data_IF_943405147020
#
_entry.id   IF_943405147020
#
_cell.length_a   1.000
_cell.length_b   1.000
_cell.length_c   1.000
_cell.angle_alpha   90.00
_cell.angle_beta   90.00
_cell.angle_gamma   90.00
#
_symmetry.space_group_name_H-M   'P 1'
#
loop_
_entity.id
_entity.type
_entity.pdbx_description
1 polymer ?
#
# COMPACT_ATOMS: atom_id res chain seq x y z
N UNK A 1 1.44 16.07 -11.65
CA UNK A 1 2.61 16.82 -10.85
C UNK A 1 3.37 15.81 -9.83
N UNK A 2 5.26 16.25 -10.09
CA UNK A 2 5.56 14.76 -9.00
C UNK A 2 6.10 15.24 -7.90
N UNK A 3 5.58 14.16 -6.96
CA UNK A 3 6.17 13.97 -5.61
C UNK A 3 6.69 13.14 -5.11
N UNK A 4 7.60 13.57 -4.07
CA UNK A 4 8.41 12.74 -3.20
C UNK A 4 7.70 12.09 -2.09
N UNK A 5 7.51 11.34 -1.81
CA UNK A 5 6.47 10.35 -1.12
C UNK A 5 7.06 9.65 -0.29
N UNK A 6 6.53 9.16 1.24
CA UNK A 6 7.24 8.84 2.40
C UNK A 6 6.01 8.08 3.32
N UNK A 7 6.05 6.75 3.07
CA UNK A 7 5.53 6.03 3.87
C UNK A 7 5.27 5.95 5.01
N UNK A 8 4.23 6.59 5.69
CA UNK A 8 4.22 6.12 7.27
C UNK A 8 3.79 5.02 7.55
N UNK A 9 3.48 3.88 7.36
CA UNK A 9 3.09 3.01 7.83
C UNK A 9 3.51 1.87 6.62
N UNK A 10 3.89 0.09 7.53
CA UNK A 10 3.84 -0.92 6.86
C UNK A 10 3.33 -1.59 7.04
N UNK A 11 2.13 -1.93 6.23
CA UNK A 11 1.14 -3.20 6.69
C UNK A 11 0.07 -2.85 7.51
N UNK A 12 -0.01 -1.64 7.99
CA UNK A 12 -0.81 -1.07 9.00
C UNK A 12 -0.37 -0.56 10.18
N UNK A 13 0.96 -1.44 10.61
CA UNK A 13 1.77 -0.97 11.63
C UNK A 13 2.58 0.69 11.46
N UNK A 14 2.25 1.75 12.10
CA UNK A 14 2.70 2.99 12.06
C UNK A 14 5.20 2.55 12.04
N UNK A 15 5.65 3.37 11.05
CA UNK A 15 6.58 3.13 11.03
C UNK A 15 7.41 4.12 12.36
N UNK A 16 8.36 3.93 12.53
CA UNK A 16 9.36 5.04 13.61
C UNK A 16 9.83 5.95 12.61
N UNK A 17 9.76 7.49 12.81
CA UNK A 17 10.18 8.23 12.18
C UNK A 17 11.35 8.44 11.12
N UNK A 18 12.34 7.64 12.24
CA UNK A 18 13.91 7.14 11.41
C UNK A 18 13.73 6.29 9.84
N UNK A 19 12.85 5.13 10.20
CA UNK A 19 12.82 4.45 9.43
C UNK A 19 11.78 4.38 8.12
N UNK A 20 10.39 5.39 8.48
CA UNK A 20 10.02 5.85 7.71
C UNK A 20 10.11 6.90 6.31
N UNK A 21 11.55 7.69 6.81
CA UNK A 21 12.27 8.98 6.62
C UNK A 21 13.35 7.59 5.23
N UNK A 22 14.22 6.67 5.86
CA UNK A 22 15.43 5.88 5.32
C UNK A 22 14.55 4.93 4.67
N UNK A 23 13.58 4.57 4.37
CA UNK A 23 13.40 2.97 3.69
C UNK A 23 12.25 3.57 3.06
N UNK A 24 11.68 5.12 3.17
CA UNK A 24 9.65 5.13 2.50
C UNK A 24 9.92 5.99 1.33
N UNK A 25 10.98 6.60 1.36
CA UNK A 25 10.88 8.02 0.37
C UNK A 25 10.97 7.26 -0.81
N UNK A 26 9.60 7.55 -1.97
CA UNK A 26 9.55 7.44 -3.31
C UNK A 26 9.47 8.56 -3.63
N UNK A 27 9.90 8.65 -5.14
CA UNK A 27 9.45 10.07 -6.19
C UNK A 27 8.74 9.52 -7.44
N UNK A 28 7.73 10.43 -8.06
CA UNK A 28 6.85 10.00 -9.13
C UNK A 28 5.43 11.05 -9.08
N UNK A 29 5.23 10.68 -10.32
CA UNK A 29 3.33 11.42 -10.58
C UNK A 29 2.37 10.69 -9.04
N UNK A 30 2.13 11.86 -8.71
CA UNK A 30 1.72 11.63 -7.37
C UNK A 30 -0.32 12.13 -8.36
N UNK A 31 -1.45 11.12 -8.72
CA UNK A 31 -2.45 11.37 -9.11
C UNK A 31 -3.43 10.57 -7.78
N UNK A 32 -4.41 11.91 -7.66
CA UNK A 32 -5.76 11.24 -6.53
C UNK A 32 -6.91 11.66 -7.37
N UNK A 33 -8.00 10.82 -7.57
CA UNK A 33 -9.20 11.05 -8.77
C UNK A 33 -10.32 9.97 -8.00
N UNK A 34 -11.39 9.90 -8.35
CA UNK A 34 -12.24 9.29 -8.14
C UNK A 34 -12.58 8.08 -8.94
N UNK A 35 -12.69 6.74 -7.87
CA UNK A 35 -12.84 5.85 -8.80
C UNK A 35 -14.45 5.40 -9.05
N UNK A 36 -15.22 5.78 -7.87
CA UNK A 36 -16.51 5.40 -8.13
C UNK A 36 -17.35 6.63 -6.91
N UNK A 37 -17.93 7.42 -8.43
CA UNK A 37 -19.16 8.67 -7.81
C UNK A 37 -20.04 8.24 -7.09
N UNK A 38 -20.40 8.50 -5.90
CA UNK A 38 -21.26 8.64 -4.95
C UNK A 38 -21.99 10.20 -4.60
N UNK A 39 -23.02 10.53 -5.33
CA UNK A 39 -23.95 11.60 -4.91
C UNK A 39 -23.69 12.26 -3.44
N UNK A 40 -23.50 11.35 -2.39
CA UNK A 40 -23.58 11.81 -1.28
C UNK A 40 -22.57 12.46 -0.87
N UNK A 41 -22.06 13.87 -0.57
CA UNK A 41 -20.79 14.48 0.22
C UNK A 41 -19.75 13.44 0.88
N UNK A 42 -18.86 13.28 0.49
CA UNK A 42 -17.70 12.38 1.32
C UNK A 42 -17.81 11.05 1.25
N UNK A 43 -19.17 10.50 0.42
CA UNK A 43 -19.24 8.62 -0.23
C UNK A 43 -18.31 8.33 -1.13
N UNK A 44 -18.10 9.41 -2.19
CA UNK A 44 -17.06 8.93 -3.01
C UNK A 44 -15.94 8.06 -2.94
N UNK A 45 -15.34 7.20 -3.68
CA UNK A 45 -14.23 6.14 -3.45
C UNK A 45 -12.77 6.77 -4.42
N UNK A 46 -12.46 7.18 -3.70
CA UNK A 46 -11.38 8.00 -3.80
C UNK A 46 -9.98 7.26 -3.70
N UNK A 47 -9.27 7.24 -5.29
CA UNK A 47 -7.74 6.63 -5.10
C UNK A 47 -6.70 7.54 -5.52
N UNK A 48 -5.33 7.13 -4.51
CA UNK A 48 -4.48 7.66 -5.14
C UNK A 48 -3.23 6.79 -5.32
N UNK A 49 -2.34 7.69 -6.45
CA UNK A 49 -1.89 6.49 -7.21
C UNK A 49 -0.15 7.11 -7.22
N UNK A 50 0.79 6.51 -7.15
CA UNK A 50 1.98 6.64 -7.23
C UNK A 50 2.72 6.08 -8.34
N UNK A 51 2.92 6.74 -9.68
CA UNK A 51 3.48 5.95 -10.75
C UNK A 51 4.70 6.50 -11.36
N UNK A 52 5.87 6.35 -11.71
CA UNK A 52 6.73 6.41 -12.50
C UNK A 52 6.39 7.26 -13.16
N UNK A 53 7.59 7.97 -14.28
CA UNK A 53 7.32 9.01 -15.05
C UNK A 53 6.88 8.62 -16.26
N UNK A 54 6.31 7.28 -16.53
CA UNK A 54 5.75 6.29 -17.94
C UNK A 54 4.18 6.34 -17.62
N UNK A 55 4.21 6.77 -16.39
CA UNK A 55 2.64 6.86 -16.26
C UNK A 55 1.87 5.43 -15.93
N UNK A 56 2.64 4.89 -15.74
CA UNK A 56 2.04 3.51 -16.09
C UNK A 56 2.35 2.31 -14.95
N UNK A 57 3.69 2.82 -14.37
CA UNK A 57 4.47 1.29 -13.45
C UNK A 57 4.14 2.16 -12.01
N UNK A 58 3.33 1.45 -11.33
CA UNK A 58 3.23 1.32 -9.57
C UNK A 58 4.45 1.96 -9.01
N UNK A 59 4.66 3.06 -8.29
CA UNK A 59 5.99 2.54 -7.77
C UNK A 59 5.73 2.64 -6.40
N UNK A 60 4.52 3.01 -5.44
CA UNK A 60 3.71 2.39 -4.45
C UNK A 60 2.40 1.82 -4.79
N UNK A 61 1.82 0.53 -3.86
CA UNK A 61 0.99 0.33 -4.07
C UNK A 61 -0.67 0.91 -3.56
N UNK A 62 -1.12 1.16 -4.84
CA UNK A 62 -2.13 1.60 -5.27
C UNK A 62 -2.96 2.01 -3.42
N UNK A 63 -3.45 3.67 -3.35
CA UNK A 63 -4.44 3.58 -2.19
C UNK A 63 -6.04 3.41 -2.17
N UNK A 64 -6.71 2.49 -1.50
CA UNK A 64 -8.45 2.52 -2.01
C UNK A 64 -8.59 3.77 -1.04
N UNK A 65 -9.98 4.05 -1.09
CA UNK A 65 -10.83 4.54 -0.06
C UNK A 65 -9.72 6.12 0.34
N UNK A 66 -9.09 6.83 -0.34
CA UNK A 66 -8.11 7.40 0.00
C UNK A 66 -8.38 8.88 0.85
N UNK A 67 -7.91 9.56 1.72
CA UNK A 67 -8.38 11.08 2.13
C UNK A 67 -7.27 11.95 2.01
N UNK A 68 -7.62 12.87 1.42
CA UNK A 68 -6.56 14.18 1.21
C UNK A 68 -6.66 14.99 2.24
N UNK A 69 -5.56 15.54 3.36
CA UNK A 69 -5.53 16.46 3.93
C UNK A 69 -4.45 17.48 3.98
N UNK A 70 -4.39 18.56 3.50
CA UNK A 70 -3.43 19.78 3.15
C UNK A 70 -3.15 20.00 4.25
N UNK A 71 -1.43 19.69 4.61
CA UNK A 71 -0.76 20.22 5.59
C UNK A 71 0.20 21.13 4.90
N UNK A 72 1.09 21.42 6.36
CA UNK A 72 2.50 22.59 5.61
C UNK A 72 3.17 22.41 5.12
N UNK A 73 3.88 22.55 4.21
CA UNK A 73 4.87 21.91 3.00
C UNK A 73 4.63 19.98 2.44
N UNK A 74 3.32 20.41 2.51
CA UNK A 74 2.83 18.65 1.21
C UNK A 74 1.27 18.78 1.78
N UNK A 75 1.29 17.32 1.60
CA UNK A 75 -0.46 16.59 1.47
C UNK A 75 -0.45 15.20 2.51
N UNK A 76 -0.63 15.30 3.03
CA UNK A 76 -1.40 13.96 4.15
C UNK A 76 -2.38 13.35 3.06
N UNK A 77 -1.63 12.00 2.73
CA UNK A 77 -3.06 11.28 1.72
C UNK A 77 -2.77 9.89 2.96
N UNK A 78 -4.55 9.49 3.26
CA UNK A 78 -4.61 8.25 4.07
C UNK A 78 -5.65 7.40 3.79
N UNK A 79 -5.42 6.09 3.63
CA UNK A 79 -6.26 5.44 2.91
C UNK A 79 -5.92 3.81 3.15
N UNK A 80 -6.75 2.99 2.26
CA UNK A 80 -6.05 1.57 2.56
C UNK A 80 -5.31 1.20 1.05
N UNK A 81 -3.97 0.16 2.08
CA UNK A 81 -3.66 -0.39 0.49
C UNK A 81 -4.09 -1.93 0.40
N UNK A 82 -4.69 -2.59 -0.40
CA UNK A 82 -5.47 -3.79 -0.84
C UNK A 82 -4.51 -4.54 -1.28
N UNK A 83 -4.02 -5.64 -0.79
CA UNK A 83 -2.81 -6.83 -1.35
C UNK A 83 -3.86 -8.38 -1.36
N UNK A 84 -4.24 -8.80 -2.36
CA UNK A 84 -4.45 -9.73 -3.01
C UNK A 84 -3.96 -11.12 -2.38
N UNK A 85 -4.47 -12.07 -1.75
CA UNK A 85 -3.90 -12.93 -1.02
C UNK A 85 -4.41 -14.27 -1.85
N UNK A 86 -4.44 -14.02 -3.16
CA UNK A 86 -5.28 -15.38 -4.07
C UNK A 86 -6.91 -15.36 -4.44
N UNK A 87 -6.84 -15.62 -6.23
CA UNK A 87 -8.48 -15.87 -6.32
C UNK A 87 -8.39 -17.11 -6.26
N UNK A 88 -9.63 -17.14 -5.68
CA UNK A 88 -10.80 -18.40 -4.50
C UNK A 88 -11.45 -18.52 -5.61
N UNK A 89 -12.01 -19.78 -6.25
CA UNK A 89 -13.02 -19.92 -7.27
C UNK A 89 -14.57 -19.21 -6.93
N UNK A 90 -14.60 -18.59 -5.90
CA UNK A 90 -16.16 -17.89 -4.78
C UNK A 90 -15.52 -16.65 -4.15
N UNK A 91 -14.35 -16.36 -4.09
CA UNK A 91 -13.79 -15.16 -3.52
C UNK A 91 -12.70 -14.42 -3.37
N UNK A 92 -12.42 -13.29 -3.94
CA UNK A 92 -11.28 -12.81 -3.81
C UNK A 92 -10.80 -12.42 -2.51
N UNK A 93 -10.11 -13.24 -1.91
CA UNK A 93 -9.38 -12.45 -0.32
C UNK A 93 -8.79 -11.49 -0.68
N UNK A 94 -8.89 -10.67 0.06
CA UNK A 94 -8.36 -9.57 -0.08
C UNK A 94 -7.62 -8.83 1.38
N UNK A 95 -6.36 -8.62 1.63
CA UNK A 95 -5.89 -7.94 3.05
C UNK A 95 -5.95 -6.73 2.77
N UNK A 96 -6.51 -5.51 3.60
CA UNK A 96 -6.51 -4.16 3.96
C UNK A 96 -5.95 -3.69 4.56
N UNK A 97 -4.88 -3.01 4.22
CA UNK A 97 -3.73 -2.67 5.17
C UNK A 97 -3.91 -0.57 5.29
N UNK A 98 -4.20 -0.26 6.42
CA UNK A 98 -4.48 1.23 7.18
C UNK A 98 -2.93 1.95 6.01
N UNK A 99 -2.78 2.69 5.51
CA UNK A 99 -1.57 3.04 5.07
C UNK A 99 -1.66 5.06 4.81
N UNK A 100 -0.67 5.78 5.19
CA UNK A 100 -1.01 7.12 5.21
C UNK A 100 0.54 7.21 4.66
N UNK A 101 0.19 7.98 3.45
CA UNK A 101 1.36 8.76 3.05
C UNK A 101 1.48 10.13 3.10
N UNK A 102 2.72 10.39 3.43
CA UNK A 102 2.99 12.33 3.19
C UNK A 102 4.16 12.64 1.97
N UNK A 103 3.13 13.11 1.30
CA UNK A 103 3.68 13.62 -0.01
C UNK A 103 4.14 15.38 -0.09
N UNK A 104 5.67 15.28 -0.27
CA UNK A 104 6.09 16.68 -0.46
C UNK A 104 5.88 16.93 -1.85
N UNK A 105 5.65 18.26 -2.57
CA UNK A 105 5.86 18.46 -4.01
C UNK A 105 7.22 18.94 -4.02
N UNK A 106 7.77 18.20 -5.25
CA UNK A 106 9.28 17.95 -5.58
C UNK A 106 8.79 19.00 -6.98
N UNK A 107 10.23 19.78 -6.91
CA UNK A 107 10.74 20.85 -7.70
C UNK A 107 11.28 20.44 -8.84
N UNK A 108 10.80 20.54 -10.47
CA UNK A 108 10.61 20.03 -11.47
C UNK A 108 12.27 20.12 -11.86
N UNK A 109 13.19 20.82 -11.19
CA UNK A 109 14.69 20.67 -11.29
C UNK A 109 15.57 19.39 -10.56
N UNK A 110 14.58 18.85 -9.55
CA UNK A 110 14.82 17.49 -8.78
C UNK A 110 14.18 16.67 -9.24
N UNK A 111 12.70 16.42 -10.46
CA UNK A 111 12.63 15.46 -10.91
C UNK A 111 13.38 13.93 -11.47
N UNK A 112 13.31 12.78 -11.02
CA UNK A 112 14.09 11.92 -11.22
C UNK A 112 13.98 12.32 -13.71
N UNK A 113 15.10 12.44 -13.71
CA UNK A 113 14.84 12.21 -15.92
C UNK A 113 14.58 10.57 -16.08
N UNK A 114 13.29 10.83 -16.74
CA UNK A 114 12.33 9.45 -17.05
C UNK A 114 13.32 8.48 -17.48
N UNK A 115 13.30 7.03 -16.46
CA UNK A 115 13.70 6.17 -16.48
C UNK A 115 12.74 5.58 -18.04
N UNK A 116 13.30 4.25 -18.77
CA UNK A 116 12.53 3.71 -19.63
C UNK A 116 11.30 3.00 -19.19
N UNK A 117 10.24 3.06 -19.90
CA UNK A 117 9.29 1.65 -18.75
C UNK A 117 9.34 0.51 -18.33
N UNK A 118 10.69 0.12 -19.45
CA UNK A 118 11.04 -1.47 -19.43
C UNK A 118 11.97 -1.45 -17.84
N UNK A 119 12.87 -0.35 -17.78
CA UNK A 119 13.78 -0.32 -16.56
C UNK A 119 12.94 -0.50 -15.38
N UNK A 120 12.01 0.57 -15.25
CA UNK A 120 10.95 0.79 -14.35
C UNK A 120 10.10 -0.45 -13.46
N UNK A 121 9.42 -1.01 -14.81
CA UNK A 121 9.01 -2.58 -14.49
C UNK A 121 9.63 -3.27 -13.76
N UNK A 122 11.11 -3.50 -14.58
CA UNK A 122 11.88 -4.30 -13.45
C UNK A 122 12.14 -4.16 -12.39
N UNK A 123 12.28 -2.64 -12.16
CA UNK A 123 12.27 -2.56 -10.67
C UNK A 123 11.65 -2.75 -9.65
N UNK A 124 10.54 -2.17 -10.00
CA UNK A 124 9.05 -2.90 -9.16
C UNK A 124 8.88 -4.20 -9.16
N UNK A 125 9.18 -4.91 -10.04
CA UNK A 125 9.19 -6.57 -10.10
C UNK A 125 10.42 -6.69 -9.07
N UNK A 126 11.51 -6.20 -8.85
CA UNK A 126 12.57 -6.53 -8.10
C UNK A 126 12.57 -6.44 -6.64
N UNK A 127 11.55 -5.23 -6.43
CA UNK A 127 11.24 -4.38 -4.90
C UNK A 127 9.94 -5.82 -4.87
N UNK A 128 8.80 -5.67 -5.24
CA UNK A 128 8.11 -6.76 -5.16
C UNK A 128 8.58 -8.05 -4.19
N UNK A 129 9.63 -8.57 -5.17
CA UNK A 129 10.35 -9.88 -5.05
C UNK A 129 10.84 -9.95 -3.98
N UNK A 130 11.41 -8.53 -3.86
CA UNK A 130 12.79 -8.52 -2.41
C UNK A 130 11.76 -8.34 -1.31
N UNK A 131 10.27 -7.51 -0.72
CA UNK A 131 9.66 -7.35 -0.33
C UNK A 131 8.72 -8.89 0.50
N UNK A 132 8.40 -9.80 -0.89
CA UNK A 132 8.09 -10.85 -0.83
C UNK A 132 9.21 -11.99 -0.43
N UNK A 133 10.12 -11.96 -0.34
CA UNK A 133 11.36 -12.69 0.16
C UNK A 133 11.62 -12.41 2.12
N UNK A 134 11.42 -11.30 2.26
CA UNK A 134 12.06 -10.91 3.57
C UNK A 134 10.48 -11.28 4.78
N UNK A 135 9.55 -11.31 3.80
CA UNK A 135 8.00 -11.94 4.46
C UNK A 135 8.03 -13.32 5.03
N UNK A 136 8.90 -13.66 4.01
CA UNK A 136 8.65 -15.36 3.89
C UNK A 136 9.82 -15.85 5.26
N UNK A 137 10.40 -15.05 6.21
CA UNK A 137 12.02 -15.27 6.51
C UNK A 137 11.67 -15.32 7.94
N UNK A 138 10.41 -15.10 8.18
CA UNK A 138 10.15 -15.04 9.70
C UNK A 138 9.15 -16.11 10.36
N UNK A 139 9.91 -16.99 11.29
CA UNK A 139 8.98 -18.54 11.84
C UNK A 139 8.16 -18.23 12.47
N UNK A 140 6.45 -18.58 11.37
CA UNK A 140 5.33 -18.59 11.88
C UNK A 140 5.52 -19.49 13.46
N UNK A 141 4.89 -18.98 14.22
CA UNK A 141 4.04 -19.19 15.62
C UNK A 141 3.20 -20.17 15.34
N UNK A 142 3.35 -21.62 14.78
CA UNK A 142 2.28 -22.89 14.45
C UNK A 142 1.58 -22.79 16.21
N UNK A 143 0.47 -22.12 16.53
CA UNK A 143 -0.04 -22.51 18.20
C UNK A 143 -0.56 -23.54 17.70
N UNK A 144 -0.83 -24.78 18.46
CA UNK A 144 -1.61 -25.78 18.59
C UNK A 144 -2.93 -25.24 18.89
N UNK A 145 -3.82 -25.55 18.45
CA UNK A 145 -5.50 -25.76 19.40
C UNK A 145 -5.67 -26.98 19.91
N UNK A 146 -5.09 -27.35 20.63
CA UNK A 146 -5.98 -28.41 21.02
C UNK A 146 -7.17 -28.40 21.16
N UNK A 147 -8.23 -29.12 20.32
CA UNK A 147 -9.33 -29.42 20.65
C UNK A 147 -10.12 -30.26 21.77
N UNK A 148 -10.28 -29.96 22.55
CA UNK A 148 -10.75 -29.96 23.87
C UNK A 148 -12.45 -30.47 23.86
N UNK A 149 -12.41 -31.07 23.09
CA UNK A 149 -13.99 -31.58 23.09
C UNK A 149 -14.06 -32.74 24.00
N UNK A 150 -15.14 -32.04 25.14
CA UNK A 150 -15.92 -33.50 26.01
C UNK A 150 -17.31 -34.41 24.86
N UNK A 151 -16.90 -35.30 25.01
CA UNK A 151 -18.05 -36.63 25.01
C UNK A 151 -18.46 -37.07 26.40
N UNK A 152 -19.41 -36.29 26.47
CA UNK A 152 -20.77 -36.95 27.41
C UNK A 152 -21.92 -37.04 26.28
N UNK A 153 -22.66 -38.66 26.44
CA UNK A 153 -23.71 -38.67 26.54
C UNK A 153 -23.61 -40.24 25.67
N UNK A 154 -23.69 -41.25 26.96
CA UNK A 154 -24.50 -42.40 27.52
C UNK A 154 -24.90 -43.25 26.31
N UNK A 155 -24.30 -44.18 26.79
CA UNK A 155 -24.86 -45.82 27.00
C UNK A 155 -26.47 -45.13 26.14
N UNK A 156 -26.78 -46.51 25.37
CA UNK A 156 -27.63 -47.85 25.49
C UNK A 156 -26.80 -49.00 24.51
#
# INVERSE_FOLDING_TARGET
MVYEVFRTRHQGNKLPSTEAVKHGRRVGELRYFERVYDPRPGRSLMIATLTAPDGETYILPVLDRARVRRIDGGILISGLEVIPRGIGVKNVKTDNYPQTWWCRPLPERLAPRTSTPAESRAEARRLGEEVGRTLNRWPTRRGHYEADLKSHFDLD
#
